data_IF_891739712633
#
_entry.id   IF_891739712633
#
_cell.length_a   1.000
_cell.length_b   1.000
_cell.length_c   1.000
_cell.angle_alpha   90.00
_cell.angle_beta   90.00
_cell.angle_gamma   90.00
#
_symmetry.space_group_name_H-M   'P 1'
#
loop_
_entity.id
_entity.type
_entity.pdbx_description
1 polymer ?
#
# COMPACT_ATOMS: atom_id res chain seq x y z
N UNK A 1 -47.47 39.45 -17.36
CA UNK A 1 -46.15 39.82 -17.08
C UNK A 1 -45.68 39.70 -15.40
N UNK A 2 -46.31 40.14 -14.72
CA UNK A 2 -45.94 39.87 -13.32
C UNK A 2 -46.06 38.08 -12.28
N UNK A 3 -46.63 37.82 -13.14
CA UNK A 3 -47.10 36.02 -12.34
C UNK A 3 -45.77 35.53 -13.09
N UNK A 4 -45.03 35.52 -14.57
CA UNK A 4 -44.40 35.06 -14.94
C UNK A 4 -42.81 35.31 -14.21
N UNK A 5 -42.64 36.61 -13.81
CA UNK A 5 -41.49 37.13 -12.76
C UNK A 5 -41.61 36.54 -11.38
N UNK A 6 -42.66 36.66 -10.78
CA UNK A 6 -43.38 36.30 -9.15
C UNK A 6 -42.49 34.60 -9.62
N UNK A 7 -42.89 33.66 -10.52
CA UNK A 7 -42.98 32.33 -10.53
C UNK A 7 -41.31 32.21 -11.04
N UNK A 8 -40.59 32.90 -11.78
CA UNK A 8 -38.90 33.01 -11.72
C UNK A 8 -38.40 33.09 -10.62
N UNK A 9 -39.09 34.35 -10.08
CA UNK A 9 -38.11 34.77 -7.95
C UNK A 9 -38.51 33.69 -7.67
N UNK A 10 -39.61 32.69 -7.67
CA UNK A 10 -39.83 31.87 -6.74
C UNK A 10 -39.04 30.55 -6.90
N UNK A 11 -38.70 30.23 -8.08
CA UNK A 11 -37.99 29.05 -9.06
C UNK A 11 -36.49 29.30 -8.25
N UNK A 12 -35.84 30.65 -8.74
CA UNK A 12 -35.00 31.62 -8.03
C UNK A 12 -34.06 31.10 -6.34
N UNK A 13 -35.44 31.30 -5.64
CA UNK A 13 -35.42 31.20 -4.38
C UNK A 13 -35.63 29.21 -3.76
N UNK A 14 -36.66 28.70 -4.59
CA UNK A 14 -36.05 27.26 -3.90
C UNK A 14 -35.31 27.05 -4.60
N UNK A 15 -34.10 26.88 -6.04
CA UNK A 15 -33.12 26.39 -6.18
C UNK A 15 -32.05 26.68 -5.83
N UNK A 16 -31.52 28.32 -4.76
CA UNK A 16 -31.15 28.72 -4.02
C UNK A 16 -30.83 28.10 -2.64
N UNK A 17 -32.11 27.78 -1.87
CA UNK A 17 -32.40 27.02 -0.97
C UNK A 17 -32.16 25.40 -1.45
N UNK A 18 -31.87 24.86 -2.24
CA UNK A 18 -31.19 23.18 -2.53
C UNK A 18 -29.99 23.38 -1.61
N UNK A 19 -30.24 23.26 0.46
CA UNK A 19 -28.78 23.12 0.77
C UNK A 19 -27.91 22.07 0.43
N UNK A 20 -26.56 22.49 0.36
CA UNK A 20 -25.46 21.82 0.42
C UNK A 20 -25.58 19.96 0.89
N UNK A 21 -25.38 19.12 -0.42
CA UNK A 21 -26.13 18.28 -0.20
C UNK A 21 -24.79 17.78 0.80
N UNK A 22 -25.16 16.94 2.18
CA UNK A 22 -24.45 16.66 2.75
C UNK A 22 -23.69 15.41 2.64
N UNK A 23 -22.97 14.94 1.77
CA UNK A 23 -22.30 13.28 1.73
C UNK A 23 -22.37 12.59 3.41
N UNK A 24 -23.53 11.54 3.13
CA UNK A 24 -22.95 11.03 4.47
C UNK A 24 -22.57 9.68 4.31
N UNK A 25 -22.00 9.26 3.30
CA UNK A 25 -21.35 8.49 2.76
C UNK A 25 -19.37 8.76 3.57
N UNK A 26 -18.66 7.96 4.00
CA UNK A 26 -18.04 7.73 4.78
C UNK A 26 -16.99 6.90 4.10
N UNK A 27 -15.99 7.52 3.13
CA UNK A 27 -14.75 6.80 2.64
C UNK A 27 -13.76 6.25 3.65
N UNK A 28 -13.04 4.78 3.41
CA UNK A 28 -11.92 4.44 3.99
C UNK A 28 -10.90 4.16 2.96
N UNK A 29 -9.42 4.49 3.57
CA UNK A 29 -8.35 4.16 2.05
C UNK A 29 -7.40 3.38 3.00
N UNK A 30 -7.59 2.33 2.27
CA UNK A 30 -6.32 1.37 2.73
C UNK A 30 -4.92 1.69 1.68
N UNK A 31 -4.10 2.72 2.58
CA UNK A 31 -2.99 3.24 2.13
C UNK A 31 -1.70 1.86 2.48
N UNK A 32 -1.37 1.42 0.92
CA UNK A 32 0.02 0.44 0.82
C UNK A 32 1.00 1.20 0.82
N UNK A 33 2.41 0.45 0.28
CA UNK A 33 3.42 1.34 -0.27
C UNK A 33 3.29 0.96 -1.51
N UNK A 34 2.83 -0.05 -2.23
CA UNK A 34 1.99 -0.14 -3.68
C UNK A 34 1.01 -0.09 -4.33
N UNK A 35 0.05 -0.24 -3.45
CA UNK A 35 -1.33 0.05 -3.61
C UNK A 35 -2.07 0.88 -2.51
N UNK A 36 -2.91 1.10 -3.39
CA UNK A 36 -4.24 1.94 -2.68
C UNK A 36 -5.74 0.75 -2.71
N UNK A 37 -6.10 0.70 -1.75
CA UNK A 37 -7.69 0.61 -1.98
C UNK A 37 -8.72 1.38 -0.93
N UNK A 38 -9.83 1.58 -2.28
CA UNK A 38 -10.77 2.33 -1.19
C UNK A 38 -11.87 1.56 -0.88
N UNK A 39 -12.09 2.22 0.26
CA UNK A 39 -13.84 1.60 0.15
C UNK A 39 -15.04 2.40 0.47
N UNK A 40 -16.18 2.75 0.56
CA UNK A 40 -17.21 3.41 0.87
C UNK A 40 -18.32 2.94 2.01
N UNK A 41 -18.67 3.58 3.23
CA UNK A 41 -19.64 2.80 3.84
C UNK A 41 -20.57 4.01 3.68
N UNK A 42 -22.48 3.56 3.28
CA UNK A 42 -22.92 4.52 2.86
C UNK A 42 -24.60 4.14 4.05
N UNK A 43 -25.21 4.76 4.49
CA UNK A 43 -25.94 4.83 5.35
C UNK A 43 -27.06 3.27 4.53
N UNK A 44 -27.45 2.27 5.37
CA UNK A 44 -28.33 1.01 4.59
C UNK A 44 -27.31 0.11 3.73
N UNK A 45 -26.44 0.61 2.88
CA UNK A 45 -25.48 -0.30 2.22
C UNK A 45 -24.64 -0.75 3.31
N UNK A 46 -24.05 -2.12 2.89
CA UNK A 46 -23.14 -2.29 3.57
C UNK A 46 -21.75 -2.06 2.84
N UNK A 47 -20.47 -1.94 3.70
CA UNK A 47 -19.14 -1.62 2.99
C UNK A 47 -19.18 -2.21 1.67
N UNK A 48 -18.56 -1.16 0.93
CA UNK A 48 -18.33 -1.99 -0.72
C UNK A 48 -16.83 -1.58 -1.15
N UNK A 49 -15.91 -2.42 -1.68
CA UNK A 49 -14.96 -1.62 -2.48
C UNK A 49 -15.19 -0.65 -3.93
N UNK A 50 -14.56 0.28 -3.43
CA UNK A 50 -14.53 0.88 -5.15
C UNK A 50 -13.70 0.59 -5.90
N UNK A 51 -14.51 0.73 -7.28
CA UNK A 51 -13.63 0.56 -8.32
C UNK A 51 -12.67 1.63 -9.17
N UNK A 52 -11.61 1.95 -9.37
CA UNK A 52 -10.98 2.51 -10.20
C UNK A 52 -11.25 3.49 -11.38
N UNK A 53 -10.84 3.96 -12.10
CA UNK A 53 -11.61 4.08 -13.20
C UNK A 53 -11.08 3.65 -14.77
N UNK A 54 -10.18 2.39 -14.05
CA UNK A 54 -9.98 1.46 -15.10
C UNK A 54 -10.85 -0.54 -14.11
N UNK A 55 -11.58 -0.25 -13.77
CA UNK A 55 -13.07 -1.01 -12.98
C UNK A 55 -11.70 -1.88 -12.05
N UNK A 56 -10.70 -1.71 -11.94
CA UNK A 56 -10.09 -2.88 -10.75
C UNK A 56 -9.92 -1.99 -9.76
N UNK A 57 -10.23 -2.94 -8.07
CA UNK A 57 -9.90 -2.84 -7.05
C UNK A 57 -8.98 -2.34 -6.38
N UNK A 58 -7.96 -2.27 -7.14
CA UNK A 58 -6.76 -1.31 -6.86
C UNK A 58 -5.96 -0.24 -7.37
N UNK A 59 -5.61 0.73 -6.91
CA UNK A 59 -4.91 1.48 -7.56
C UNK A 59 -3.48 1.65 -7.53
N UNK A 60 -2.63 1.91 -8.16
CA UNK A 60 -1.08 1.65 -7.79
C UNK A 60 -0.42 2.95 -7.04
N UNK A 61 0.35 2.97 -6.03
CA UNK A 61 0.68 4.12 -5.58
C UNK A 61 2.11 5.08 -6.76
N UNK A 62 1.49 5.13 -7.30
CA UNK A 62 2.37 6.02 -8.76
C UNK A 62 1.95 7.19 -8.72
N UNK A 63 2.35 8.76 -8.98
CA UNK A 63 2.37 9.77 -9.22
C UNK A 63 3.26 10.20 -10.38
N UNK A 64 2.93 10.65 -11.73
CA UNK A 64 3.95 11.01 -12.80
C UNK A 64 3.80 12.50 -13.49
N UNK A 65 4.74 13.41 -13.43
CA UNK A 65 4.45 14.62 -14.35
C UNK A 65 5.04 14.54 -15.78
N UNK A 66 4.18 15.17 -16.32
CA UNK A 66 4.51 15.17 -17.68
C UNK A 66 3.76 16.13 -18.21
N UNK A 67 4.74 16.68 -19.30
CA UNK A 67 4.19 17.68 -20.41
C UNK A 67 2.96 19.00 -19.94
N UNK A 68 3.33 19.04 -18.70
CA UNK A 68 2.44 19.97 -17.48
C UNK A 68 1.15 19.34 -17.20
N UNK A 69 1.21 18.17 -17.53
CA UNK A 69 0.14 16.93 -16.92
C UNK A 69 0.69 16.03 -15.69
N UNK A 70 -0.74 16.11 -14.68
CA UNK A 70 -0.43 15.31 -13.59
C UNK A 70 -0.83 13.98 -13.87
N UNK A 71 -0.50 12.87 -14.09
CA UNK A 71 -1.26 11.08 -14.02
C UNK A 71 -1.22 10.87 -12.60
N UNK A 72 -1.84 9.63 -12.43
CA UNK A 72 -2.28 9.45 -11.01
C UNK A 72 -2.22 8.32 -10.85
N UNK A 73 -2.00 6.67 -10.57
CA UNK A 73 -2.58 5.49 -10.63
C UNK A 73 -2.34 4.28 -11.59
N UNK A 74 -3.13 3.90 -12.14
CA UNK A 74 -2.46 3.50 -13.69
C UNK A 74 -2.06 3.79 -14.95
N UNK A 75 -2.51 5.54 -14.74
CA UNK A 75 -2.28 6.19 -15.91
C UNK A 75 -0.54 6.46 -15.54
N UNK A 76 -0.31 6.78 -14.40
CA UNK A 76 1.31 6.90 -13.97
C UNK A 76 1.51 5.76 -13.86
N UNK A 77 1.39 4.80 -13.61
CA UNK A 77 2.31 3.26 -13.76
C UNK A 77 2.94 3.37 -14.99
N UNK A 78 1.28 3.43 -16.32
CA UNK A 78 1.52 2.81 -17.69
C UNK A 78 3.12 3.91 -18.66
N UNK A 79 3.00 4.93 -17.44
CA UNK A 79 4.56 5.88 -18.30
C UNK A 79 5.59 5.84 -17.62
N UNK A 80 5.12 5.51 -16.27
CA UNK A 80 6.86 5.19 -15.18
C UNK A 80 7.96 4.55 -16.09
N UNK A 81 7.30 3.13 -17.06
CA UNK A 81 8.82 2.48 -17.33
C UNK A 81 9.27 3.08 -18.27
N UNK A 82 8.82 4.26 -19.51
CA UNK A 82 9.55 4.95 -20.10
C UNK A 82 10.06 6.08 -19.41
N UNK A 83 9.30 6.82 -18.44
CA UNK A 83 9.65 8.44 -17.90
C UNK A 83 10.22 8.21 -16.61
N UNK A 84 10.67 7.00 -16.13
CA UNK A 84 11.04 6.50 -14.74
C UNK A 84 11.63 8.06 -13.33
N UNK A 85 12.17 8.77 -14.11
CA UNK A 85 12.67 10.13 -13.60
C UNK A 85 11.52 11.17 -13.53
N UNK A 86 10.20 10.99 -13.72
CA UNK A 86 9.19 11.80 -13.88
C UNK A 86 8.10 10.94 -12.88
N UNK A 87 8.09 10.15 -12.63
CA UNK A 87 7.19 9.07 -11.96
C UNK A 87 7.69 8.81 -10.11
N UNK A 88 6.91 9.15 -9.33
CA UNK A 88 7.11 9.22 -7.84
C UNK A 88 6.18 7.70 -7.65
N UNK A 89 7.47 6.80 -6.91
CA UNK A 89 6.96 5.32 -6.29
C UNK A 89 7.08 5.24 -4.97
N UNK A 90 6.58 4.26 -4.04
CA UNK A 90 7.06 4.07 -2.93
C UNK A 90 7.42 5.13 -1.89
N UNK A 91 6.79 6.04 -1.92
CA UNK A 91 7.06 7.54 -1.25
C UNK A 91 6.28 7.02 0.25
N UNK A 92 5.43 6.40 0.65
CA UNK A 92 4.99 6.06 1.63
C UNK A 92 5.59 5.96 3.23
N UNK A 93 6.73 5.36 3.35
CA UNK A 93 7.75 5.07 4.13
C UNK A 93 8.67 6.82 4.48
N UNK A 94 8.75 7.63 3.65
CA UNK A 94 9.36 8.97 3.60
C UNK A 94 8.77 9.81 4.39
N UNK A 95 7.68 10.03 4.74
CA UNK A 95 6.49 10.78 5.33
C UNK A 95 7.55 11.07 7.09
N UNK A 96 7.36 12.57 6.96
CA UNK A 96 8.58 13.12 8.40
C UNK A 96 9.87 12.70 8.37
N UNK A 97 10.68 12.14 7.61
CA UNK A 97 11.65 11.54 7.51
C UNK A 97 13.00 12.56 6.71
N UNK A 98 13.91 12.63 7.91
CA UNK A 98 15.05 13.63 7.23
C UNK A 98 15.90 12.63 6.24
N UNK A 99 16.65 13.49 5.45
CA UNK A 99 17.73 12.93 4.18
C UNK A 99 18.27 11.57 4.83
N UNK A 100 19.42 11.89 6.67
CA UNK A 100 20.52 10.98 7.11
C UNK A 100 19.51 9.47 7.99
N UNK A 101 18.35 9.79 7.58
CA UNK A 101 18.16 8.53 7.41
C UNK A 101 17.59 6.99 7.16
N UNK A 102 17.97 5.98 7.34
CA UNK A 102 18.46 4.61 6.83
C UNK A 102 17.10 4.17 5.42
N UNK A 103 16.15 4.82 5.96
CA UNK A 103 14.71 4.69 5.26
C UNK A 103 15.37 5.69 3.71
N UNK A 104 15.40 6.95 3.91
CA UNK A 104 15.41 7.61 2.48
C UNK A 104 16.77 7.79 1.87
N UNK A 105 18.18 7.18 2.84
CA UNK A 105 19.41 6.60 2.10
C UNK A 105 19.06 5.19 1.24
N UNK A 106 18.08 4.16 1.80
CA UNK A 106 17.80 2.92 1.30
C UNK A 106 16.82 3.36 0.15
N UNK A 107 15.63 4.12 0.21
CA UNK A 107 15.02 4.24 -1.04
C UNK A 107 15.87 5.08 -1.96
N UNK A 108 16.67 6.48 -1.75
CA UNK A 108 17.74 6.77 -2.68
C UNK A 108 18.40 5.79 -3.55
N UNK A 109 19.26 4.25 -2.97
CA UNK A 109 19.75 3.21 -3.40
C UNK A 109 18.84 2.69 -4.83
N UNK A 110 17.50 2.26 -4.31
CA UNK A 110 16.50 1.84 -4.90
C UNK A 110 16.23 2.13 -6.46
N UNK A 111 15.87 3.65 -6.07
CA UNK A 111 15.42 4.79 -7.25
C UNK A 111 16.48 6.15 -7.01
N UNK A 112 17.70 6.17 -7.84
CA UNK A 112 18.76 6.85 -7.42
C UNK A 112 18.87 8.26 -8.62
N UNK A 113 17.21 8.01 -9.24
CA UNK A 113 16.70 9.61 -10.33
C UNK A 113 16.41 10.40 -9.77
N UNK A 114 15.56 10.06 -8.63
CA UNK A 114 15.16 11.04 -7.39
C UNK A 114 16.10 11.77 -6.99
N UNK A 115 16.40 13.29 -7.14
CA UNK A 115 17.36 13.97 -6.47
C UNK A 115 16.26 14.29 -4.93
N UNK A 116 17.61 14.15 -3.67
CA UNK A 116 16.48 14.19 -2.55
C UNK A 116 17.01 15.75 -2.05
N UNK A 117 16.16 16.41 -1.66
CA UNK A 117 16.32 18.05 -0.93
C UNK A 117 15.99 18.04 0.91
N UNK A 118 16.87 18.99 1.01
CA UNK A 118 16.56 18.98 3.03
C UNK A 118 15.06 20.26 3.00
N UNK A 119 14.10 19.61 3.67
CA UNK A 119 13.19 20.47 3.88
C UNK A 119 13.25 20.99 5.43
N UNK A 120 12.48 21.78 5.85
CA UNK A 120 12.59 22.30 7.22
C UNK A 120 12.36 20.98 8.36
N UNK A 121 11.21 20.30 7.59
CA UNK A 121 10.60 19.27 8.28
C UNK A 121 11.01 18.16 7.95
N UNK A 122 11.78 18.05 6.61
CA UNK A 122 11.62 16.39 6.73
C UNK A 122 12.47 16.09 5.14
N UNK A 123 11.86 15.92 3.89
CA UNK A 123 12.47 16.04 2.63
C UNK A 123 11.59 16.72 1.72
N UNK A 124 12.32 16.65 0.54
CA UNK A 124 11.33 16.55 -0.46
C UNK A 124 12.15 15.89 -1.98
N UNK A 125 11.23 15.36 -2.85
CA UNK A 125 11.88 14.34 -3.66
C UNK A 125 11.28 15.45 -5.02
N UNK A 126 12.66 15.95 -6.13
CA UNK A 126 12.52 16.18 -7.81
C UNK A 126 12.03 15.11 -8.38
N UNK A 127 11.53 15.71 -9.26
CA UNK A 127 11.54 15.05 -10.97
C UNK A 127 12.96 15.63 -11.50
N UNK A 128 13.06 14.96 -12.71
CA UNK A 128 14.54 15.76 -13.60
C UNK A 128 13.88 16.96 -13.79
N UNK A 129 12.95 17.50 -14.59
CA UNK A 129 12.38 18.83 -14.95
C UNK A 129 11.97 19.70 -13.54
N UNK A 130 12.59 19.53 -12.48
CA UNK A 130 12.99 20.26 -11.29
C UNK A 130 11.62 20.58 -10.43
N UNK A 131 10.81 20.03 -10.52
CA UNK A 131 9.26 19.65 -9.58
C UNK A 131 9.74 18.81 -8.28
N UNK A 132 9.52 19.99 -7.42
CA UNK A 132 9.99 19.70 -6.20
C UNK A 132 8.41 19.24 -5.52
N UNK A 133 8.28 18.06 -4.84
CA UNK A 133 7.11 17.65 -4.08
C UNK A 133 7.55 16.61 -2.45
N UNK A 134 6.78 17.41 -1.27
CA UNK A 134 7.15 16.07 -0.33
C UNK A 134 6.47 15.29 -0.29
N UNK A 135 6.78 14.40 0.27
CA UNK A 135 6.09 12.78 0.64
C UNK A 135 4.52 12.93 1.27
N UNK A 136 4.26 14.06 1.93
CA UNK A 136 3.10 15.10 2.11
C UNK A 136 2.24 15.34 0.93
N UNK A 137 3.03 15.86 0.48
CA UNK A 137 2.10 16.73 -1.25
C UNK A 137 1.68 15.03 -1.97
N UNK A 138 2.86 14.31 -2.15
CA UNK A 138 2.36 13.04 -2.68
C UNK A 138 1.06 12.32 -2.53
N UNK A 139 1.27 11.97 -0.92
CA UNK A 139 0.36 11.09 -0.32
C UNK A 139 -1.07 11.95 -0.90
N UNK A 140 -1.12 13.45 -0.59
CA UNK A 140 -2.39 14.16 -0.28
C UNK A 140 -2.88 14.16 -2.16
N UNK A 141 -2.05 14.16 -2.95
CA UNK A 141 -2.93 14.00 -4.40
C UNK A 141 -2.83 12.28 -5.11
N UNK A 142 -2.50 11.45 -4.19
CA UNK A 142 -3.33 9.87 -4.09
C UNK A 142 -4.31 9.78 -3.63
N UNK A 143 -4.57 10.98 -2.13
CA UNK A 143 -5.68 10.44 -1.38
C UNK A 143 -6.63 11.60 -2.03
N UNK A 144 -6.64 12.74 -2.96
CA UNK A 144 -7.15 13.39 -3.71
C UNK A 144 -7.87 12.69 -4.75
N UNK A 145 -6.86 11.36 -5.18
CA UNK A 145 -7.50 10.57 -6.48
C UNK A 145 -8.88 9.59 -5.73
N UNK A 146 -8.27 9.35 -4.48
CA UNK A 146 -9.26 8.21 -3.66
C UNK A 146 -10.65 9.28 -3.76
N UNK A 147 -10.82 10.17 -3.31
CA UNK A 147 -11.73 11.03 -2.62
C UNK A 147 -12.65 11.28 -4.15
N UNK A 148 -11.82 11.21 -5.49
CA UNK A 148 -12.37 11.62 -6.69
C UNK A 148 -13.51 10.03 -6.91
N UNK A 149 -12.45 8.83 -6.64
CA UNK A 149 -13.32 6.92 -6.70
C UNK A 149 -14.17 7.25 -5.85
N UNK A 150 -13.94 7.51 -4.78
CA UNK A 150 -15.39 7.38 -4.02
C UNK A 150 -16.78 8.45 -4.02
N UNK A 151 -16.41 9.44 -4.47
CA UNK A 151 -17.64 10.04 -5.21
C UNK A 151 -18.11 9.97 -6.74
N UNK A 152 -17.40 9.26 -7.23
CA UNK A 152 -17.77 8.70 -8.49
C UNK A 152 -18.50 7.34 -8.26
N UNK A 153 -18.26 6.91 -7.69
CA UNK A 153 -18.80 5.67 -7.08
C UNK A 153 -19.98 6.05 -5.93
N UNK A 154 -20.32 7.01 -5.15
CA UNK A 154 -21.22 7.06 -4.14
C UNK A 154 -22.09 8.14 -4.74
N UNK A 155 -21.98 8.51 -5.70
CA UNK A 155 -22.67 9.74 -6.41
C UNK A 155 -23.03 10.94 -5.43
N UNK A 156 -22.21 11.16 -4.49
CA UNK A 156 -22.14 11.93 -3.57
C UNK A 156 -20.55 12.41 -3.12
N UNK A 157 -20.89 13.93 -2.58
CA UNK A 157 -19.36 14.25 -2.09
C UNK A 157 -19.04 13.65 -1.04
N UNK A 158 -17.52 13.46 -0.69
CA UNK A 158 -16.95 12.61 -0.03
C UNK A 158 -16.23 13.55 1.04
N UNK A 159 -16.41 14.16 2.32
CA UNK A 159 -15.51 14.74 3.07
C UNK A 159 -15.10 14.34 3.92
N UNK A 160 -15.32 12.93 4.19
CA UNK A 160 -15.10 11.93 5.70
C UNK A 160 -14.40 10.64 5.54
N UNK A 161 -13.37 10.81 6.31
CA UNK A 161 -12.44 9.45 6.07
C UNK A 161 -11.82 8.83 7.49
N UNK A 162 -11.64 7.42 6.88
CA UNK A 162 -11.33 6.40 7.96
C UNK A 162 -9.70 6.29 7.04
N UNK A 163 -8.37 6.26 7.48
CA UNK A 163 -6.99 6.04 6.57
C UNK A 163 -6.21 4.60 7.42
N UNK A 164 -6.16 3.56 7.37
CA UNK A 164 -4.90 3.06 7.19
C UNK A 164 -3.27 3.44 7.52
N UNK A 165 -2.48 2.79 8.42
CA UNK A 165 -1.31 3.20 8.55
C UNK A 165 -0.40 1.51 9.03
N UNK A 166 0.93 1.81 9.02
CA UNK A 166 1.42 0.92 9.31
C UNK A 166 1.79 0.80 11.29
N UNK A 167 1.17 -0.42 11.55
CA UNK A 167 1.65 -0.28 13.23
C UNK A 167 2.66 0.34 13.64
N UNK A 168 4.37 0.28 12.60
CA UNK A 168 5.16 0.76 13.04
C UNK A 168 5.44 2.57 13.12
N UNK A 169 4.51 3.16 12.23
CA UNK A 169 4.44 4.47 12.10
C UNK A 169 4.52 5.49 13.51
N UNK A 170 5.60 6.08 13.60
CA UNK A 170 5.65 6.73 14.53
C UNK A 170 4.55 8.21 14.86
N UNK A 171 4.59 9.01 15.83
CA UNK A 171 3.67 10.11 15.84
C UNK A 171 3.91 11.12 14.77
N UNK A 172 5.03 11.05 14.30
CA UNK A 172 5.66 12.15 13.34
C UNK A 172 5.32 11.86 12.02
N UNK A 173 5.16 10.19 11.71
CA UNK A 173 4.40 10.01 10.67
C UNK A 173 2.85 9.89 10.59
N UNK A 174 2.40 9.90 11.36
CA UNK A 174 0.68 9.66 11.66
C UNK A 174 0.41 11.72 11.57
N UNK A 175 1.27 12.45 11.95
CA UNK A 175 1.00 13.65 11.90
C UNK A 175 0.93 14.35 10.49
N UNK A 176 2.11 13.89 10.24
CA UNK A 176 2.43 14.08 8.42
C UNK A 176 1.35 13.69 7.40
N UNK A 177 0.82 12.31 7.73
CA UNK A 177 -0.35 11.78 7.10
C UNK A 177 -1.64 12.52 7.09
N UNK A 178 -2.03 13.10 8.61
CA UNK A 178 -2.91 13.99 8.51
C UNK A 178 -2.60 15.29 8.05
N UNK A 179 -1.79 16.01 8.08
CA UNK A 179 -1.55 16.60 7.10
C UNK A 179 -1.40 16.67 5.40
N UNK A 180 -1.54 15.69 5.23
CA UNK A 180 -1.19 14.74 3.51
C UNK A 180 -3.18 14.99 3.31
N UNK A 181 -3.73 14.18 4.31
CA UNK A 181 -5.26 14.14 4.27
C UNK A 181 -5.87 15.55 4.04
N UNK A 182 -5.47 16.84 4.99
CA UNK A 182 -6.17 18.15 5.03
C UNK A 182 -5.72 18.66 3.77
N UNK A 183 -4.36 18.67 3.33
CA UNK A 183 -3.88 19.69 2.25
C UNK A 183 -5.26 18.79 0.95
N UNK A 184 -5.63 17.75 0.95
CA UNK A 184 -6.40 16.89 -0.23
C UNK A 184 -8.30 17.08 0.60
N UNK A 185 -8.35 18.11 1.68
CA UNK A 185 -9.40 18.66 1.96
C UNK A 185 -10.35 17.56 2.62
N UNK A 186 -9.43 16.77 3.11
CA UNK A 186 -10.10 15.16 3.92
C UNK A 186 -10.14 15.63 5.28
N UNK A 187 -11.67 15.35 5.80
CA UNK A 187 -11.74 15.38 7.06
C UNK A 187 -11.33 14.04 8.08
N UNK A 188 -10.40 13.51 8.60
CA UNK A 188 -10.03 12.12 9.47
C UNK A 188 -10.52 12.18 10.36
N UNK A 189 -11.44 11.51 10.55
CA UNK A 189 -12.30 10.51 10.61
C UNK A 189 -11.13 9.81 12.62
N UNK A 190 -10.84 9.30 11.92
CA UNK A 190 -9.77 7.90 12.67
C UNK A 190 -8.78 7.42 11.80
N UNK A 191 -7.23 7.53 12.40
CA UNK A 191 -6.08 6.62 11.45
C UNK A 191 -6.58 5.54 12.21
N UNK A 192 -6.44 4.14 11.82
CA UNK A 192 -6.07 2.96 11.95
C UNK A 192 -5.28 2.34 11.92
N UNK A 193 -4.54 1.51 12.94
CA UNK A 193 -3.21 0.61 12.03
C UNK A 193 -3.79 -0.16 11.42
N UNK A 194 -3.00 -0.73 10.32
CA UNK A 194 -3.65 -1.81 9.21
C UNK A 194 -3.88 -3.09 9.84
N UNK A 195 -2.96 -3.19 10.74
CA UNK A 195 -2.79 -4.98 11.68
C UNK A 195 -4.18 -4.76 12.06
N UNK A 196 -4.69 -3.70 13.24
CA UNK A 196 -6.10 -3.54 13.80
C UNK A 196 -7.22 -3.95 12.60
N UNK A 197 -6.84 -2.76 11.57
CA UNK A 197 -7.92 -2.76 11.11
C UNK A 197 -8.60 -4.27 9.95
N UNK A 198 -7.46 -5.12 9.47
CA UNK A 198 -8.04 -6.00 9.40
C UNK A 198 -8.61 -7.57 10.13
N UNK A 199 -8.02 -7.29 11.45
CA UNK A 199 -8.17 -8.19 12.67
C UNK A 199 -9.97 -7.81 12.70
N UNK A 200 -10.19 -6.22 13.03
CA UNK A 200 -11.21 -6.21 12.81
C UNK A 200 -12.57 -6.78 11.98
N UNK A 201 -11.72 -6.42 11.08
CA UNK A 201 -12.60 -7.28 9.31
C UNK A 201 -13.01 -8.48 9.57
N UNK A 202 -12.23 -8.94 10.36
CA UNK A 202 -11.38 -10.73 10.13
C UNK A 202 -12.90 -11.00 11.40
N UNK A 203 -13.17 -10.55 12.82
CA UNK A 203 -13.67 -10.64 13.43
C UNK A 203 -15.41 -10.15 13.33
N UNK A 204 -15.62 -8.83 12.53
CA UNK A 204 -16.91 -8.72 12.57
C UNK A 204 -17.92 -9.52 11.32
N UNK A 205 -17.04 -10.17 10.41
CA UNK A 205 -18.13 -11.23 9.57
C UNK A 205 -18.21 -12.54 10.26
N UNK A 206 -17.27 -13.00 11.41
CA UNK A 206 -17.16 -14.41 11.77
C UNK A 206 -17.84 -14.30 13.05
N UNK A 207 -18.67 -13.76 13.59
CA UNK A 207 -19.15 -13.11 15.03
C UNK A 207 -19.44 -15.02 15.60
N UNK A 208 -20.10 -15.76 14.65
CA UNK A 208 -20.39 -17.08 14.86
C UNK A 208 -19.03 -17.61 15.22
N UNK A 209 -17.92 -17.87 14.99
CA UNK A 209 -16.70 -18.59 15.41
C UNK A 209 -16.15 -18.07 16.81
N UNK A 210 -16.76 -16.95 17.53
CA UNK A 210 -16.12 -16.99 18.66
C UNK A 210 -17.34 -16.95 20.06
N UNK A 211 -16.75 -17.44 20.88
CA UNK A 211 -17.58 -17.48 22.15
C UNK A 211 -17.05 -16.64 23.20
N UNK A 212 -17.63 -17.03 24.52
CA UNK A 212 -16.80 -16.31 25.80
C UNK A 212 -15.37 -16.57 26.33
N UNK A 213 -15.01 -17.29 25.57
CA UNK A 213 -13.52 -18.02 25.96
C UNK A 213 -12.70 -17.41 24.62
N UNK A 214 -11.29 -16.66 24.87
CA UNK A 214 -10.40 -15.84 24.58
C UNK A 214 -10.34 -17.04 23.30
N UNK A 215 -10.16 -16.29 21.95
CA UNK A 215 -10.04 -16.84 20.84
C UNK A 215 -8.23 -16.06 20.41
N UNK A 216 -7.05 -16.92 20.53
CA UNK A 216 -6.07 -15.71 20.38
C UNK A 216 -5.63 -16.36 18.82
N UNK A 217 -5.56 -15.56 17.54
CA UNK A 217 -5.48 -16.01 16.06
C UNK A 217 -3.94 -14.87 16.19
N UNK A 218 -2.87 -15.15 15.63
CA UNK A 218 -1.32 -14.80 14.81
C UNK A 218 -2.07 -14.12 12.94
N UNK A 219 -2.11 -13.16 13.18
CA UNK A 219 -2.29 -12.72 11.66
C UNK A 219 -0.41 -12.26 11.19
N UNK A 220 0.02 -12.94 10.43
CA UNK A 220 1.05 -12.57 9.25
C UNK A 220 0.54 -11.75 8.38
N UNK A 221 1.62 -10.71 7.92
CA UNK A 221 1.20 -9.56 6.84
C UNK A 221 2.25 -9.61 6.15
N UNK A 222 2.40 -10.23 5.25
CA UNK A 222 3.77 -9.51 4.40
C UNK A 222 3.38 -8.96 2.62
N UNK A 223 3.58 -7.47 2.84
CA UNK A 223 3.34 -6.17 2.08
C UNK A 223 4.73 -6.28 0.62
N UNK A 224 4.59 -5.43 0.53
CA UNK A 224 5.65 -4.78 -0.83
C UNK A 224 6.40 -4.19 -0.26
N UNK A 225 6.58 -3.29 1.28
CA UNK A 225 8.14 -2.86 1.50
C UNK A 225 8.24 -3.01 2.98
N UNK A 226 7.05 -4.24 3.92
CA UNK A 226 7.32 -4.31 4.80
C UNK A 226 6.64 -5.41 5.65
N UNK A 227 7.23 -6.48 6.72
CA UNK A 227 5.89 -7.41 6.84
C UNK A 227 5.88 -6.96 8.28
N UNK A 228 4.57 -7.16 9.12
CA UNK A 228 4.12 -7.24 10.46
C UNK A 228 3.73 -8.59 10.90
N UNK A 229 3.96 -9.44 12.10
CA UNK A 229 3.12 -10.35 12.58
C UNK A 229 2.37 -9.35 14.17
N UNK A 230 1.21 -9.82 14.55
CA UNK A 230 0.18 -9.45 14.88
C UNK A 230 -0.84 -10.46 16.02
N UNK A 231 -0.25 -10.37 17.65
CA UNK A 231 -1.09 -11.66 17.99
C UNK A 231 -2.78 -10.64 18.29
N UNK A 232 -3.97 -10.94 18.01
CA UNK A 232 -4.68 -10.89 18.15
C UNK A 232 -5.87 -11.56 19.24
N UNK A 233 -6.77 -10.87 20.30
CA UNK A 233 -7.02 -12.03 20.88
C UNK A 233 -8.76 -11.61 20.79
N UNK A 234 -9.65 -12.35 20.55
CA UNK A 234 -10.87 -12.21 20.37
C UNK A 234 -12.25 -12.79 21.04
N UNK A 235 -12.89 -11.94 21.86
CA UNK A 235 -13.98 -12.72 23.00
C UNK A 235 -15.08 -11.85 23.07
N UNK A 236 -16.29 -12.81 22.50
CA UNK A 236 -17.93 -12.36 22.98
C UNK A 236 -18.08 -11.40 24.40
N UNK A 237 -18.11 -9.67 24.25
CA UNK A 237 -18.46 -9.24 25.14
C UNK A 237 -19.55 -8.57 25.15
N UNK A 238 -20.54 -8.80 26.25
CA UNK A 238 -21.94 -8.30 26.62
C UNK A 238 -21.54 -6.77 26.98
N UNK A 239 -22.13 -5.82 26.22
CA UNK A 239 -22.31 -4.24 26.23
C UNK A 239 -23.51 -4.11 26.08
N UNK A 240 -23.95 -3.52 26.82
CA UNK A 240 -25.42 -2.78 27.13
C UNK A 240 -25.53 -1.41 26.76
N UNK A 241 -25.26 -0.99 25.45
CA UNK A 241 -25.75 0.28 24.44
C UNK A 241 -27.48 0.30 24.01
N UNK A 242 -27.79 1.09 24.24
CA UNK A 242 -29.09 2.06 24.16
C UNK A 242 -30.64 1.15 24.64
N UNK A 243 -29.89 0.50 25.88
CA UNK A 243 -30.60 -0.29 27.26
C UNK A 243 -31.25 -2.13 26.27
N UNK A 244 -30.30 -2.42 25.60
CA UNK A 244 -29.96 -3.75 24.85
C UNK A 244 -28.88 -4.34 24.97
N UNK A 245 -29.12 -5.48 25.66
CA UNK A 245 -27.75 -6.07 25.69
C UNK A 245 -27.25 -6.74 24.48
N UNK A 246 -25.97 -6.47 23.62
CA UNK A 246 -25.75 -7.37 22.58
C UNK A 246 -24.27 -7.71 22.73
N UNK A 247 -24.30 -9.18 22.35
CA UNK A 247 -23.34 -9.79 22.49
C UNK A 247 -22.49 -9.74 21.21
N UNK A 248 -21.03 -8.71 21.63
CA UNK A 248 -20.34 -8.84 20.03
C UNK A 248 -18.47 -8.93 20.33
N UNK A 249 -18.33 -9.66 19.08
CA UNK A 249 -16.77 -10.23 19.35
C UNK A 249 -16.23 -8.35 19.58
N UNK A 250 -15.07 -8.83 20.60
CA UNK A 250 -14.13 -7.74 20.86
C UNK A 250 -13.16 -8.35 20.19
N UNK A 251 -12.37 -7.48 19.78
CA UNK A 251 -10.48 -8.00 19.31
C UNK A 251 -9.85 -6.56 20.18
N UNK A 252 -8.97 -7.44 20.55
CA UNK A 252 -7.78 -7.21 21.22
C UNK A 252 -5.99 -7.55 20.93
N UNK A 253 -5.65 -6.29 20.15
CA UNK A 253 -4.36 -6.43 19.62
C UNK A 253 -3.36 -6.87 21.35
N UNK A 254 -2.63 -8.06 21.17
CA UNK A 254 -1.82 -8.29 22.14
C UNK A 254 -0.46 -8.33 22.03
N UNK A 255 0.07 -8.72 20.85
CA UNK A 255 1.67 -8.29 20.25
C UNK A 255 1.91 -8.02 19.00
N UNK A 256 2.72 -7.23 18.82
CA UNK A 256 3.11 -6.73 17.30
C UNK A 256 4.46 -6.68 17.19
N UNK A 257 4.91 -7.94 15.92
CA UNK A 257 6.29 -7.40 15.67
C UNK A 257 6.42 -6.71 14.24
N UNK A 258 7.35 -6.55 13.81
CA UNK A 258 7.80 -5.84 12.51
C UNK A 258 8.93 -5.64 12.21
N UNK A 259 8.96 -5.67 10.42
CA UNK A 259 10.27 -5.77 9.82
C UNK A 259 10.05 -4.49 8.69
N UNK A 260 10.55 -3.15 8.80
CA UNK A 260 10.21 -1.77 7.67
C UNK A 260 10.81 -2.50 6.20
N UNK A 261 11.63 -3.37 6.03
CA UNK A 261 12.30 -3.47 5.01
C UNK A 261 12.60 -5.10 4.43
N UNK A 262 11.72 -5.49 5.07
CA UNK A 262 11.23 -7.37 4.26
C UNK A 262 9.60 -6.99 3.44
N UNK A 263 9.73 -7.28 2.35
CA UNK A 263 8.92 -7.26 1.18
C UNK A 263 9.05 -7.77 -0.11
N UNK A 264 7.81 -7.81 -0.55
CA UNK A 264 8.36 -8.13 -2.42
C UNK A 264 8.83 -7.24 -2.60
N UNK A 265 9.47 -5.65 -2.69
CA UNK A 265 9.84 -5.12 -2.91
C UNK A 265 11.61 -5.11 -3.23
N UNK A 266 12.14 -5.51 -2.40
CA UNK A 266 13.22 -6.14 -1.95
C UNK A 266 13.35 -7.49 -3.07
N UNK A 267 12.86 -8.17 -2.62
CA UNK A 267 12.68 -10.05 -3.76
C UNK A 267 12.32 -9.00 -5.22
N UNK A 268 11.75 -8.35 -5.45
CA UNK A 268 11.82 -7.49 -7.00
C UNK A 268 12.85 -6.96 -7.41
N UNK A 269 13.70 -6.28 -6.39
CA UNK A 269 15.12 -5.09 -6.67
C UNK A 269 15.96 -6.32 -7.36
N UNK A 270 15.92 -7.16 -6.01
CA UNK A 270 17.17 -8.44 -6.44
C UNK A 270 16.92 -9.12 -7.61
N UNK A 271 16.12 -9.80 -8.00
CA UNK A 271 15.26 -10.68 -9.44
C UNK A 271 15.84 -9.21 -10.44
N UNK A 272 15.10 -7.93 -10.44
CA UNK A 272 15.89 -6.97 -11.27
C UNK A 272 17.30 -6.85 -11.67
N UNK A 273 18.02 -7.11 -10.75
CA UNK A 273 19.35 -6.61 -10.75
C UNK A 273 20.55 -7.96 -11.26
N UNK A 274 19.76 -9.10 -10.97
CA UNK A 274 20.00 -10.85 -11.85
C UNK A 274 19.35 -10.51 -13.24
N UNK A 275 18.29 -9.81 -13.58
CA UNK A 275 17.92 -9.83 -15.03
C UNK A 275 18.80 -8.72 -15.70
N UNK A 276 19.03 -8.27 -15.24
CA UNK A 276 20.57 -7.29 -15.38
C UNK A 276 21.90 -7.34 -15.80
N UNK A 277 22.36 -8.70 -14.95
CA UNK A 277 23.53 -9.53 -15.01
C UNK A 277 23.57 -10.27 -16.41
N UNK A 278 21.94 -10.53 -16.42
CA UNK A 278 20.94 -11.69 -17.63
C UNK A 278 21.92 -11.24 -19.03
N UNK A 279 21.14 -9.68 -18.66
CA UNK A 279 21.29 -8.56 -20.07
C UNK A 279 22.79 -8.24 -19.84
N UNK A 280 23.56 -8.08 -19.59
CA UNK A 280 24.74 -7.56 -19.74
C UNK A 280 25.76 -9.10 -20.33
N UNK A 281 25.26 -9.94 -20.11
CA UNK A 281 26.12 -11.38 -20.13
C UNK A 281 25.25 -11.56 -21.81
N UNK A 282 24.17 -11.38 -22.15
CA UNK A 282 23.79 -11.58 -23.68
C UNK A 282 23.81 -10.76 -24.37
N UNK A 283 23.97 -9.54 -24.12
CA UNK A 283 24.63 -8.25 -24.98
C UNK A 283 25.51 -8.00 -25.11
N UNK A 284 26.72 -8.91 -24.41
CA UNK A 284 28.16 -8.47 -23.92
C UNK A 284 28.25 -7.15 -23.47
N UNK A 285 27.24 -6.14 -22.98
CA UNK A 285 27.46 -4.69 -22.48
C UNK A 285 28.36 -4.56 -21.08
N UNK A 286 29.09 -3.58 -21.10
CA UNK A 286 29.09 -3.37 -19.27
C UNK A 286 27.69 -3.19 -18.74
N UNK A 287 27.80 -3.91 -17.52
CA UNK A 287 26.59 -4.05 -16.53
C UNK A 287 26.56 -2.61 -15.61
N UNK A 288 27.66 -1.64 -15.72
CA UNK A 288 27.64 -0.30 -15.18
C UNK A 288 26.83 0.60 -16.45
N UNK A 289 26.82 0.47 -17.34
CA UNK A 289 26.43 0.72 -18.76
C UNK A 289 24.57 0.69 -18.87
N UNK A 290 24.44 -0.97 -18.33
CA UNK A 290 22.87 -0.90 -17.96
C UNK A 290 22.34 -0.65 -16.89
N UNK A 291 23.09 -0.08 -15.80
CA UNK A 291 22.30 -0.01 -14.39
C UNK A 291 22.88 1.39 -14.38
N UNK A 292 23.15 2.43 -15.49
CA UNK A 292 23.44 3.59 -15.57
C UNK A 292 21.78 3.92 -16.34
N UNK A 293 21.42 3.59 -16.90
CA UNK A 293 20.44 3.75 -17.46
C UNK A 293 19.06 3.15 -17.27
N UNK A 294 18.05 4.28 -16.61
CA UNK A 294 17.35 4.32 -15.51
C UNK A 294 15.82 3.84 -16.87
N UNK A 295 15.83 3.65 -17.81
CA UNK A 295 14.74 3.42 -18.59
C UNK A 295 14.59 1.42 -18.71
N UNK A 296 16.32 1.47 -19.41
CA UNK A 296 16.12 -0.31 -19.06
C UNK A 296 16.14 -0.70 -17.50
N UNK A 297 16.69 -0.22 -16.24
CA UNK A 297 16.41 -0.82 -15.31
C UNK A 297 14.62 -0.51 -14.86
N UNK A 298 14.10 0.58 -15.40
CA UNK A 298 12.28 0.55 -15.15
C UNK A 298 11.87 -0.67 -15.61
N UNK A 299 12.26 -0.71 -17.42
CA UNK A 299 11.53 -2.30 -17.83
C UNK A 299 12.05 -3.50 -17.12
N UNK A 300 13.40 -3.43 -16.81
CA UNK A 300 14.04 -4.91 -16.06
C UNK A 300 12.94 -4.91 -14.60
N UNK A 301 12.71 -4.02 -13.86
CA UNK A 301 11.98 -4.11 -12.80
C UNK A 301 10.65 -4.23 -13.00
N UNK A 302 9.68 -3.94 -13.91
CA UNK A 302 8.80 -4.30 -14.52
C UNK A 302 8.30 -5.68 -14.47
N UNK A 303 9.41 -6.69 -15.41
CA UNK A 303 9.39 -7.82 -15.43
C UNK A 303 10.06 -8.37 -14.49
N UNK A 304 10.49 -8.43 -13.23
CA UNK A 304 11.05 -8.68 -12.39
C UNK A 304 9.34 -9.32 -11.52
N UNK A 305 8.90 -7.84 -11.35
CA UNK A 305 7.75 -8.07 -10.58
C UNK A 305 6.85 -8.68 -11.24
N UNK A 306 6.54 -9.11 -12.72
CA UNK A 306 6.02 -10.11 -13.06
C UNK A 306 6.64 -11.45 -13.22
N UNK A 307 7.81 -11.99 -13.48
CA UNK A 307 8.66 -12.97 -12.94
C UNK A 307 8.46 -13.63 -11.61
N UNK A 308 8.42 -12.83 -10.51
CA UNK A 308 8.09 -13.16 -9.25
C UNK A 308 6.89 -13.57 -9.08
N UNK A 309 5.70 -13.15 -9.53
CA UNK A 309 4.18 -13.63 -9.45
C UNK A 309 4.38 -15.24 -10.14
N UNK A 310 5.19 -15.13 -11.34
CA UNK A 310 4.94 -16.77 -12.14
C UNK A 310 6.05 -17.39 -11.34
N UNK A 311 6.61 -17.20 -11.00
CA UNK A 311 7.80 -18.12 -10.38
C UNK A 311 6.69 -18.32 -8.71
N UNK A 312 5.92 -17.73 -8.39
CA UNK A 312 4.73 -18.03 -7.24
C UNK A 312 4.59 -19.28 -7.54
N UNK A 313 3.73 -19.51 -8.23
CA UNK A 313 3.04 -20.88 -9.26
C UNK A 313 4.12 -21.54 -9.71
N UNK A 314 4.91 -21.45 -10.69
CA UNK A 314 5.75 -22.36 -11.25
C UNK A 314 7.16 -22.18 -11.19
N UNK A 315 7.61 -23.47 -11.34
CA UNK A 315 9.17 -23.46 -10.80
C UNK A 315 9.88 -23.10 -11.21
N UNK A 316 9.77 -22.54 -12.82
CA UNK A 316 10.83 -21.73 -14.14
C UNK A 316 9.72 -20.96 -14.98
N UNK A 317 10.41 -19.68 -15.46
CA UNK A 317 9.70 -19.08 -16.64
C UNK A 317 10.90 -18.20 -17.54
N UNK A 318 10.40 -18.24 -18.54
CA UNK A 318 10.97 -17.25 -19.55
C UNK A 318 10.55 -15.81 -19.16
N UNK A 319 11.94 -15.43 -19.19
CA UNK A 319 11.76 -13.62 -18.68
C UNK A 319 12.08 -13.13 -20.08
N UNK A 320 11.30 -12.47 -20.54
CA UNK A 320 11.44 -11.51 -21.55
C UNK A 320 11.33 -10.24 -21.94
N UNK A 321 12.24 -9.66 -22.20
CA UNK A 321 11.76 -7.54 -22.22
C UNK A 321 12.57 -6.96 -23.60
N UNK A 322 11.67 -6.64 -24.11
CA UNK A 322 11.51 -5.80 -25.26
C UNK A 322 12.85 -4.27 -25.36
N UNK A 323 13.85 -4.47 -26.52
CA UNK A 323 14.38 -3.13 -26.23
C UNK A 323 14.69 -3.04 -24.88
N UNK A 324 15.90 -3.32 -24.23
CA UNK A 324 16.24 -3.26 -22.86
C UNK A 324 17.10 -2.02 -22.76
N UNK A 325 18.00 -1.88 -23.56
CA UNK A 325 18.82 -0.80 -24.36
C UNK A 325 19.27 -1.31 -25.59
N UNK A 326 19.28 -0.24 -27.00
CA UNK A 326 20.11 -0.24 -27.99
C UNK A 326 19.66 -1.10 -28.88
N UNK A 327 18.08 -1.22 -28.70
CA UNK A 327 17.43 -2.44 -29.79
C UNK A 327 17.92 -3.79 -29.67
N UNK A 328 17.93 -4.13 -28.06
CA UNK A 328 18.68 -5.39 -27.95
C UNK A 328 17.56 -5.96 -26.67
N UNK A 329 16.96 -7.10 -27.04
CA UNK A 329 16.12 -7.99 -26.25
C UNK A 329 16.61 -8.50 -25.28
N UNK A 330 15.98 -8.97 -23.87
CA UNK A 330 16.35 -9.51 -23.16
C UNK A 330 15.47 -10.91 -23.09
N UNK A 331 16.26 -12.15 -23.53
CA UNK A 331 15.38 -13.71 -23.37
C UNK A 331 16.58 -14.51 -22.63
N UNK A 332 15.61 -14.47 -21.07
CA UNK A 332 16.55 -15.78 -20.41
C UNK A 332 15.60 -16.30 -19.14
N UNK A 333 15.49 -17.75 -19.41
CA UNK A 333 15.36 -18.60 -18.40
C UNK A 333 15.44 -18.15 -17.05
N UNK A 334 14.81 -18.38 -16.28
CA UNK A 334 14.57 -17.81 -14.78
C UNK A 334 14.17 -19.13 -14.20
N UNK A 335 14.72 -19.90 -12.84
CA UNK A 335 14.13 -20.49 -12.30
C UNK A 335 13.59 -20.39 -10.64
N UNK A 336 12.60 -20.82 -10.11
CA UNK A 336 11.72 -20.24 -8.78
C UNK A 336 13.59 -20.67 -7.56
N UNK A 337 14.33 -21.44 -7.80
CA UNK A 337 15.45 -21.96 -7.25
C UNK A 337 16.56 -20.73 -6.93
N UNK A 338 16.85 -20.28 -8.09
CA UNK A 338 17.71 -19.02 -8.14
C UNK A 338 16.81 -18.00 -8.08
N UNK A 339 15.61 -17.71 -8.20
CA UNK A 339 15.15 -16.33 -7.38
C UNK A 339 14.99 -16.40 -5.52
N UNK A 340 15.21 -17.94 -5.07
CA UNK A 340 15.43 -18.09 -3.33
C UNK A 340 16.60 -18.21 -3.59
N UNK A 341 17.20 -18.96 -3.75
CA UNK A 341 19.01 -18.42 -3.91
C UNK A 341 18.91 -16.95 -3.68
N UNK A 342 18.86 -15.94 -4.83
CA UNK A 342 19.03 -14.38 -4.19
C UNK A 342 18.51 -13.68 -3.20
N UNK A 343 17.53 -14.47 -2.84
CA UNK A 343 16.63 -13.95 -1.54
C UNK A 343 16.92 -14.26 -0.26
N UNK A 344 18.11 -15.45 0.08
CA UNK A 344 18.06 -16.49 1.26
C UNK A 344 18.58 -15.40 2.41
N UNK A 345 18.92 -14.43 2.60
CA UNK A 345 18.85 -13.60 3.54
C UNK A 345 17.71 -13.22 4.00
N UNK A 346 16.26 -12.91 2.75
CA UNK A 346 15.38 -12.27 3.25
C UNK A 346 14.19 -13.52 3.64
N UNK A 347 14.71 -14.68 2.94
CA UNK A 347 13.71 -15.73 2.82
C UNK A 347 13.84 -16.83 3.87
N UNK A 348 14.57 -16.82 5.04
CA UNK A 348 15.15 -17.46 6.39
C UNK A 348 14.73 -16.82 7.77
N UNK A 349 16.18 -16.49 8.75
CA UNK A 349 15.41 -16.10 9.37
C UNK A 349 14.77 -14.66 9.79
N UNK A 350 14.49 -13.57 8.61
CA UNK A 350 14.17 -12.46 8.57
C UNK A 350 12.72 -12.76 8.58
N UNK A 351 11.77 -14.08 8.06
CA UNK A 351 10.56 -14.21 7.80
C UNK A 351 9.96 -14.51 9.15
N UNK A 352 10.78 -14.85 10.28
CA UNK A 352 10.14 -15.50 12.00
C UNK A 352 10.13 -14.37 12.74
N UNK A 353 11.30 -13.32 12.51
CA UNK A 353 11.92 -12.27 13.30
C UNK A 353 10.59 -11.55 13.54
N UNK A 354 9.84 -11.46 12.91
CA UNK A 354 8.59 -10.13 13.19
C UNK A 354 7.41 -11.16 14.45
N UNK A 355 7.35 -13.39 13.78
CA UNK A 355 6.95 -13.35 14.90
C UNK A 355 7.51 -13.59 16.41
N UNK A 356 8.34 -13.81 16.47
CA UNK A 356 9.44 -13.61 17.43
C UNK A 356 9.33 -12.35 18.49
N UNK A 357 9.27 -10.99 17.93
CA UNK A 357 9.19 -9.87 18.40
C UNK A 357 7.46 -9.74 18.54
N UNK A 358 6.53 -10.27 18.19
CA UNK A 358 5.36 -9.99 18.31
C UNK A 358 5.00 -11.15 19.70
N UNK A 359 5.08 -12.63 20.10
CA UNK A 359 5.40 -13.10 21.13
C UNK A 359 5.93 -12.66 22.21
N UNK A 360 7.12 -11.47 21.86
CA UNK A 360 7.79 -11.26 23.02
C UNK A 360 7.19 -9.83 23.67
N UNK A 361 6.88 -9.59 22.74
CA UNK A 361 5.89 -7.83 22.99
C UNK A 361 4.82 -8.46 23.82
N UNK A 362 3.56 -9.46 23.51
CA UNK A 362 2.94 -9.69 23.82
C UNK A 362 2.90 -10.56 25.35
N UNK A 363 3.91 -11.36 25.70
CA UNK A 363 4.17 -12.37 26.59
C UNK A 363 3.14 -13.89 26.40
N UNK A 364 2.62 -14.26 25.26
CA UNK A 364 2.58 -14.84 25.21
C UNK A 364 3.25 -16.54 24.53
N UNK A 365 2.80 -17.39 24.82
CA UNK A 365 3.41 -18.81 23.81
C UNK A 365 2.92 -19.21 22.71
N UNK A 366 3.72 -20.19 21.90
CA UNK A 366 3.15 -21.05 20.35
C UNK A 366 1.91 -21.88 20.77
N UNK A 367 2.17 -22.37 22.11
CA UNK A 367 0.49 -23.40 22.67
C UNK A 367 -0.61 -22.27 22.98
N UNK A 368 -0.55 -20.75 23.22
CA UNK A 368 -1.73 -20.20 23.44
C UNK A 368 -2.17 -19.53 22.03
N UNK A 369 -1.98 -19.77 20.95
CA UNK A 369 -2.23 -19.10 19.58
C UNK A 369 -2.99 -20.62 19.07
N UNK A 370 -4.55 -20.03 18.76
CA UNK A 370 -5.66 -21.03 18.02
C UNK A 370 -5.72 -21.09 16.56
N UNK A 371 -5.03 -20.06 15.99
CA UNK A 371 -4.82 -20.28 14.59
C UNK A 371 -3.84 -19.47 14.20
N UNK A 372 -3.13 -19.39 12.88
CA UNK A 372 -2.18 -19.20 12.13
C UNK A 372 -2.82 -18.10 11.02
N UNK A 373 -3.06 -17.01 10.54
CA UNK A 373 -3.56 -16.42 9.13
C UNK A 373 -2.98 -15.66 8.33
N UNK A 374 -2.38 -15.53 6.95
CA UNK A 374 -1.43 -15.90 6.41
C UNK A 374 -2.27 -14.18 5.51
N UNK A 375 -1.83 -13.11 5.47
CA UNK A 375 -2.12 -11.83 5.13
C UNK A 375 -1.18 -11.36 3.96
N UNK A 376 -1.54 -10.70 3.26
CA UNK A 376 -0.09 -9.82 2.38
C UNK A 376 -0.23 -10.11 0.66
N UNK A 377 0.35 -9.70 -0.08
CA UNK A 377 0.31 -10.11 -1.32
C UNK A 377 1.93 -10.81 -1.41
N UNK A 378 2.51 -10.99 -0.57
CA UNK A 378 3.88 -11.66 -1.04
C UNK A 378 4.02 -12.95 -0.20
N UNK A 379 3.25 -13.47 0.91
CA UNK A 379 3.34 -14.41 1.73
C UNK A 379 2.72 -15.21 0.55
N UNK A 380 2.13 -14.77 -1.08
CA UNK A 380 2.39 -16.05 -1.91
C UNK A 380 3.42 -16.88 -2.57
N UNK A 381 4.65 -16.18 -2.38
CA UNK A 381 5.98 -17.20 -2.35
C UNK A 381 5.94 -17.59 -1.52
N UNK A 382 5.97 -19.13 -2.54
CA UNK A 382 6.13 -20.68 -1.73
C UNK A 382 6.88 -20.73 -0.38
N UNK A 383 8.25 -20.22 -0.56
CA UNK A 383 9.42 -20.62 0.47
C UNK A 383 9.11 -19.61 1.58
N UNK A 384 8.29 -18.63 1.41
CA UNK A 384 7.52 -17.98 3.26
C UNK A 384 6.79 -18.94 4.11
N UNK A 385 5.98 -19.82 2.80
CA UNK A 385 5.05 -20.53 3.32
C UNK A 385 5.53 -21.72 3.81
N UNK A 386 6.64 -22.46 3.51
CA UNK A 386 7.48 -23.46 3.64
C UNK A 386 7.83 -22.92 5.44
N UNK A 387 8.67 -21.85 5.12
CA UNK A 387 9.12 -21.56 6.33
C UNK A 387 8.36 -20.91 7.92
N UNK A 388 6.96 -20.49 7.08
CA UNK A 388 6.03 -20.80 8.55
C UNK A 388 5.17 -21.83 8.89
N UNK A 389 5.06 -22.84 7.88
CA UNK A 389 4.83 -24.06 8.26
C UNK A 389 5.52 -25.06 9.15
N UNK A 390 7.48 -24.09 8.93
CA UNK A 390 8.20 -24.75 9.81
C UNK A 390 8.64 -24.18 10.99
N UNK A 391 7.86 -23.09 11.19
CA UNK A 391 7.89 -22.59 12.88
C UNK A 391 6.89 -22.85 13.84
N UNK A 392 6.01 -23.27 13.12
CA UNK A 392 4.69 -23.75 13.61
C UNK A 392 4.48 -25.21 13.37
#
# INVERSE_FOLDING_TARGET
MFWRLLLSLLLCTLTARIGVVSGVAVMSVDLGSEWMKVAIVSPGVPMEIVLNTDSQRKTPIVISFRDGERLVGDSAQAVATRFPDKAFAYFLDLLAKHRNSSVVQLFHKRFPYHRIEDTLTGISLSTADGLLFTPEELISMMLSKAKVYAEDSSKQPINDCVITVPPYFTQAERRALLMAADLAKLKVLQIINTNAAFALNYGVFRRKDFNTTVTNILFYDMGASSTTATIASYQLVKTKERGFAESNPQVTIKGVGYDRTLGGLEMQIRLRDHLAKLFAEQSKKPLKEITSNHRAMAKLFKEAARLKKVLSANTEHKAQVENVMNDIDLKAMVTREEFETLCADLLTDRVTKPIDDAFASSGYTIAEIDSVIIVGGNTRVPKIQTVLQNYF
#
